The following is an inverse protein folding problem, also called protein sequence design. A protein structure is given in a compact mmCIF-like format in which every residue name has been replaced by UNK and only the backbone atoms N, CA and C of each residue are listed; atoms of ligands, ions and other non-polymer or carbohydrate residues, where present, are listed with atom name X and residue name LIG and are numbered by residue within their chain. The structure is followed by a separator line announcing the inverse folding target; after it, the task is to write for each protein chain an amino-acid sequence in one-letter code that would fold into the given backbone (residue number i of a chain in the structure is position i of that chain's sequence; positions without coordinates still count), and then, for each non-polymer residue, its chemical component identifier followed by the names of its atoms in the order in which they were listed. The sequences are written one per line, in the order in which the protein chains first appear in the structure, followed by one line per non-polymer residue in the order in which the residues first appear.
data_IF_661263050309
#
_entry.id   IF_661263050309
#
_cell.length_a   1.000
_cell.length_b   1.000
_cell.length_c   1.000
_cell.angle_alpha   90.00
_cell.angle_beta   90.00
_cell.angle_gamma   90.00
#
_symmetry.space_group_name_H-M   'P 1'
#
loop_
_entity.id
_entity.type
_entity.pdbx_description
1 polymer ?
#
# COMPACT_ATOMS: atom_id res chain seq x y z
N UNK A 1 -2.81 -4.11 26.49
CA UNK A 1 -3.42 -2.55 26.42
C UNK A 1 -3.85 -2.31 25.35
N UNK A 2 -4.67 -1.02 25.53
CA UNK A 2 -5.03 -0.47 23.96
C UNK A 2 -5.03 0.97 23.80
N UNK A 3 -4.93 0.78 22.58
CA UNK A 3 -4.48 2.59 21.66
C UNK A 3 -5.95 2.63 21.11
N UNK A 4 -6.59 4.00 21.11
CA UNK A 4 -7.38 4.92 20.83
C UNK A 4 -7.10 5.94 19.57
N UNK A 5 -7.51 6.21 18.76
CA UNK A 5 -7.30 7.01 17.69
C UNK A 5 -8.18 7.46 16.94
N UNK A 6 -8.21 9.01 16.54
CA UNK A 6 -9.32 9.45 15.52
C UNK A 6 -8.73 9.83 14.06
N UNK A 7 -9.58 9.27 13.42
CA UNK A 7 -9.63 9.29 12.26
C UNK A 7 -10.44 10.40 11.37
N UNK A 8 -10.21 11.15 10.48
CA UNK A 8 -11.07 12.14 9.43
C UNK A 8 -12.94 11.86 9.67
N UNK A 9 -13.19 10.60 9.13
CA UNK A 9 -14.36 10.37 9.36
C UNK A 9 -14.56 9.17 9.59
N UNK A 10 -15.91 8.64 10.16
CA UNK A 10 -16.44 7.69 10.45
C UNK A 10 -16.14 6.71 9.29
N UNK A 11 -16.27 6.71 7.87
CA UNK A 11 -15.83 6.20 6.79
C UNK A 11 -14.50 5.69 6.74
N UNK A 12 -13.46 6.58 7.09
CA UNK A 12 -12.14 6.19 7.23
C UNK A 12 -11.95 5.47 8.48
N UNK A 13 -12.17 5.40 9.50
CA UNK A 13 -12.49 4.19 10.77
C UNK A 13 -12.47 2.97 10.30
N UNK A 14 -14.00 2.98 9.85
CA UNK A 14 -14.60 1.85 8.94
C UNK A 14 -13.88 1.11 7.82
N UNK A 15 -13.10 1.85 7.00
CA UNK A 15 -12.17 1.16 6.23
C UNK A 15 -10.85 0.56 6.59
N UNK A 16 -10.48 1.69 7.78
CA UNK A 16 -9.11 0.97 8.48
C UNK A 16 -9.18 -0.77 9.22
N UNK A 17 -10.60 -0.35 9.98
CA UNK A 17 -11.06 -1.65 10.62
C UNK A 17 -11.54 -3.14 9.31
N UNK A 18 -11.60 -2.60 8.56
CA UNK A 18 -11.94 -3.69 7.31
C UNK A 18 -10.58 -4.06 7.19
N UNK A 19 -9.34 -3.19 6.87
CA UNK A 19 -8.07 -3.51 6.50
C UNK A 19 -7.97 -4.73 7.69
N UNK A 20 -7.88 -3.96 8.80
CA UNK A 20 -6.76 -4.74 10.11
C UNK A 20 -8.09 -6.16 10.25
N UNK A 21 -8.87 -6.12 9.84
CA UNK A 21 -9.68 -7.90 10.12
C UNK A 21 -9.43 -8.76 8.83
N UNK A 22 -9.26 -7.87 7.27
CA UNK A 22 -9.20 -8.33 7.13
C UNK A 22 -7.26 -9.32 7.10
N UNK A 23 -6.41 -8.11 7.31
CA UNK A 23 -5.12 -8.84 7.21
C UNK A 23 -4.98 -9.87 8.36
N UNK A 24 -5.45 -9.42 9.24
CA UNK A 24 -5.65 -10.45 10.92
C UNK A 24 -6.21 -11.55 10.52
N UNK A 25 -7.26 -12.02 9.47
CA UNK A 25 -7.62 -13.06 9.18
C UNK A 25 -6.92 -13.95 8.30
N UNK A 26 -6.04 -13.16 7.52
CA UNK A 26 -5.06 -13.62 6.74
C UNK A 26 -3.60 -14.01 7.21
N UNK A 27 -3.55 -13.88 8.50
CA UNK A 27 -2.41 -14.16 8.82
C UNK A 27 -1.46 -12.93 9.89
N UNK A 28 -0.98 -12.07 8.57
CA UNK A 28 -0.67 -11.15 9.33
C UNK A 28 -0.41 -10.54 10.56
N UNK A 29 0.36 -9.73 11.36
CA UNK A 29 0.96 -9.47 12.34
C UNK A 29 0.22 -7.89 12.34
N UNK A 30 -0.80 -8.08 12.51
CA UNK A 30 -1.75 -6.22 12.96
C UNK A 30 -2.04 -5.96 14.19
N UNK A 31 -2.38 -5.29 14.62
CA UNK A 31 -3.05 -4.77 15.74
C UNK A 31 -4.26 -5.73 15.90
N UNK A 32 -4.88 -6.44 16.68
CA UNK A 32 -6.57 -6.30 17.29
C UNK A 32 -7.06 -5.33 17.43
N UNK A 33 -8.45 -4.89 16.45
CA UNK A 33 -9.33 -4.37 16.91
C UNK A 33 -10.73 -4.39 17.81
N UNK A 34 -10.65 -3.95 18.91
CA UNK A 34 -11.70 -3.49 20.22
C UNK A 34 -12.81 -3.22 19.80
N UNK A 35 -12.58 -1.69 18.89
CA UNK A 35 -14.10 -1.03 18.87
C UNK A 35 -13.91 -0.30 17.49
N UNK A 36 -14.89 -0.11 16.62
CA UNK A 36 -15.04 1.26 15.84
C UNK A 36 -16.03 1.71 16.19
N UNK A 37 -16.32 3.27 16.58
CA UNK A 37 -17.74 3.80 16.54
C UNK A 37 -17.33 4.92 16.20
N UNK A 38 -18.30 5.42 14.91
CA UNK A 38 -18.04 7.06 14.52
C UNK A 38 -16.66 6.84 13.48
N UNK A 39 -16.17 8.36 14.08
CA UNK A 39 -14.57 8.23 13.53
C UNK A 39 -13.83 7.62 14.34
N UNK A 40 -14.02 6.86 15.45
CA UNK A 40 -13.28 6.71 16.64
C UNK A 40 -12.79 5.21 16.84
N UNK A 41 -11.35 4.70 16.43
CA UNK A 41 -10.43 3.45 16.45
C UNK A 41 -10.32 3.10 17.40
N UNK A 42 -10.07 2.18 18.11
CA UNK A 42 -9.49 1.05 19.45
C UNK A 42 -9.32 -0.03 19.14
N UNK A 43 -7.79 0.33 19.08
CA UNK A 43 -6.70 -1.09 18.70
C UNK A 43 -6.02 -1.53 19.33
N UNK A 44 -5.72 -2.44 19.33
CA UNK A 44 -4.28 -3.69 20.65
C UNK A 44 -3.16 -1.89 20.00
N UNK A 45 -2.49 -2.12 21.66
CA UNK A 45 -1.97 -1.40 21.63
C UNK A 45 -0.26 -2.09 21.49
N UNK A 46 0.38 -1.93 20.53
CA UNK A 46 1.55 -2.28 20.20
C UNK A 46 2.71 -1.52 21.59
N UNK A 47 3.56 -2.67 21.93
CA UNK A 47 4.34 -1.89 23.17
C UNK A 47 5.97 -2.42 22.04
N UNK A 48 6.11 -0.77 21.80
CA UNK A 48 7.71 -0.84 20.30
C UNK A 48 8.48 -0.77 21.37
N UNK A 49 9.33 -0.94 20.78
CA UNK A 49 11.17 -0.68 21.76
C UNK A 49 12.00 -1.89 21.49
N UNK A 50 13.26 -1.89 22.25
CA UNK A 50 13.98 -2.74 22.52
C UNK A 50 15.50 -2.73 22.16
N UNK A 51 16.10 -4.26 21.87
CA UNK A 51 17.37 -3.91 20.57
C UNK A 51 16.94 -3.72 19.54
N UNK A 52 17.79 -2.85 18.61
CA UNK A 52 17.61 -2.60 17.09
C UNK A 52 17.31 -3.82 16.26
N UNK A 53 16.27 -3.80 15.35
CA UNK A 53 16.46 -4.61 14.03
C UNK A 53 17.66 -5.62 14.03
N UNK A 54 17.31 -7.48 14.22
CA UNK A 54 18.59 -7.78 13.69
C UNK A 54 18.66 -8.61 12.18
N UNK A 55 19.42 -8.65 11.67
CA UNK A 55 19.53 -9.37 9.91
C UNK A 55 18.24 -11.09 10.25
N UNK A 56 17.98 -11.14 11.10
CA UNK A 56 17.33 -12.54 11.57
C UNK A 56 15.67 -11.88 10.85
N UNK A 57 15.17 -10.74 11.96
CA UNK A 57 14.39 -10.14 11.38
C UNK A 57 13.68 -9.21 10.49
N UNK A 58 14.75 -9.02 10.04
CA UNK A 58 14.38 -8.54 8.36
C UNK A 58 14.17 -9.75 7.82
N UNK A 59 15.05 -10.83 7.88
CA UNK A 59 14.72 -12.17 6.89
C UNK A 59 13.23 -12.57 7.20
N UNK A 60 12.93 -12.69 8.34
CA UNK A 60 11.65 -12.85 8.66
C UNK A 60 10.32 -12.60 7.78
N UNK A 61 10.78 -11.10 8.35
CA UNK A 61 9.89 -10.42 8.03
C UNK A 61 9.62 -10.46 6.22
N UNK A 62 10.37 -10.52 5.85
CA UNK A 62 10.15 -10.57 4.05
C UNK A 62 9.42 -11.57 3.94
N UNK A 63 9.92 -13.14 4.57
CA UNK A 63 9.14 -14.28 4.44
C UNK A 63 7.55 -14.25 5.08
N UNK A 64 7.16 -13.43 6.44
CA UNK A 64 6.03 -12.94 6.80
C UNK A 64 5.53 -12.58 5.74
N UNK A 65 5.48 -11.73 4.75
CA UNK A 65 4.95 -10.71 4.16
C UNK A 65 5.13 -11.94 2.54
N UNK A 66 5.70 -12.41 2.22
CA UNK A 66 5.72 -13.77 1.02
C UNK A 66 4.65 -14.41 1.47
N UNK A 67 4.73 -15.19 2.99
CA UNK A 67 3.43 -16.25 3.56
C UNK A 67 2.05 -15.38 3.09
N UNK A 68 1.62 -14.17 3.52
CA UNK A 68 0.19 -13.38 3.32
C UNK A 68 -0.19 -13.46 2.02
N UNK A 69 1.13 -12.80 0.99
CA UNK A 69 0.35 -12.62 -0.32
C UNK A 69 0.13 -13.88 -0.91
N UNK A 70 1.33 -14.74 -0.30
CA UNK A 70 0.62 -16.04 -1.38
C UNK A 70 -0.65 -16.71 -1.14
N UNK A 71 -0.83 -16.72 0.48
CA UNK A 71 -2.11 -17.29 0.95
C UNK A 71 -3.36 -16.28 0.51
N UNK A 72 -2.89 -15.81 -0.04
CA UNK A 72 -4.24 -14.51 -0.28
C UNK A 72 -4.50 -14.42 -1.49
N UNK A 73 -3.55 -14.98 -2.69
CA UNK A 73 -3.64 -14.91 -3.62
C UNK A 73 -5.03 -15.81 -4.54
N UNK A 74 -5.99 -14.84 -4.54
CA UNK A 74 -7.49 -15.75 -5.36
C UNK A 74 -7.70 -15.22 -6.81
N UNK A 75 -8.54 -16.12 -7.47
CA UNK A 75 -8.28 -15.72 -8.71
C UNK A 75 -9.89 -15.09 -8.71
N UNK A 76 -10.27 -15.71 -7.84
CA UNK A 76 -11.57 -15.65 -7.42
C UNK A 76 -12.96 -13.97 -6.85
N UNK A 77 -11.67 -13.41 -6.02
CA UNK A 77 -11.66 -12.29 -6.27
C UNK A 77 -11.63 -11.57 -6.93
N UNK A 78 -11.98 -10.24 -6.92
CA UNK A 78 -12.30 -8.72 -8.02
C UNK A 78 -11.08 -8.14 -7.41
N UNK A 79 -10.40 -6.50 -7.83
CA UNK A 79 -8.93 -6.43 -7.72
C UNK A 79 -10.08 -4.57 -6.69
N UNK A 80 -9.88 -4.11 -5.88
CA UNK A 80 -10.53 -3.04 -5.37
C UNK A 80 -9.88 -3.18 -3.71
N UNK A 81 -11.33 -2.86 -2.98
CA UNK A 81 -11.17 -2.48 -1.86
C UNK A 81 -11.81 -3.79 -0.83
N UNK A 82 -11.51 -4.24 0.65
CA UNK A 82 -11.68 -5.45 1.13
C UNK A 82 -13.22 -5.56 1.52
N UNK A 83 -14.01 -4.27 1.36
CA UNK A 83 -15.30 -4.04 1.57
C UNK A 83 -15.92 -4.04 0.62
N UNK A 84 -17.05 -3.53 0.77
CA UNK A 84 -18.41 -3.54 -0.41
C UNK A 84 -18.46 -2.10 -0.63
N UNK A 85 -18.17 -1.13 -0.21
CA UNK A 85 -17.83 -0.04 0.06
C UNK A 85 -16.44 0.69 -0.52
N UNK A 86 -16.81 1.65 -2.26
CA UNK A 86 -15.78 1.76 -2.60
C UNK A 86 -14.97 3.07 -2.17
N UNK A 87 -15.66 3.89 -1.26
CA UNK A 87 -14.94 4.91 -0.62
C UNK A 87 -13.69 4.24 0.49
N UNK A 88 -12.38 4.57 -0.25
CA UNK A 88 -11.53 4.03 0.57
C UNK A 88 -10.39 5.39 1.02
N UNK A 89 -9.53 5.15 1.44
CA UNK A 89 -8.33 6.20 1.76
C UNK A 89 -6.93 5.29 1.82
N UNK A 90 -6.20 6.41 0.94
CA UNK A 90 -4.51 6.45 1.12
C UNK A 90 -4.25 7.14 2.29
N UNK A 91 -3.39 7.02 3.18
CA UNK A 91 -3.17 7.86 4.26
C UNK A 91 -4.52 9.01 4.47
N UNK A 92 -4.62 10.06 4.07
CA UNK A 92 -5.61 11.17 4.64
C UNK A 92 -5.96 11.40 3.02
N UNK A 93 -5.80 10.97 2.22
CA UNK A 93 -6.38 11.33 0.72
C UNK A 93 -7.69 10.07 0.33
N UNK A 94 -8.68 10.31 0.33
CA UNK A 94 -10.40 9.87 -0.42
C UNK A 94 -9.76 9.40 -1.85
N UNK A 95 -9.78 7.93 -1.68
CA UNK A 95 -9.62 7.66 -3.47
C UNK A 95 -10.93 6.61 -3.47
N UNK A 96 -10.98 6.08 -4.83
CA UNK A 96 -12.05 5.71 -5.40
C UNK A 96 -11.85 4.08 -5.44
N UNK A 97 -12.26 3.24 -4.79
CA UNK A 97 -11.53 1.61 -5.09
C UNK A 97 -12.64 0.66 -5.03
N UNK A 98 -13.68 0.91 -5.68
CA UNK A 98 -14.66 -0.12 -6.34
C UNK A 98 -14.33 -1.61 -6.69
N UNK A 99 -14.52 -2.64 -6.53
CA UNK A 99 -14.02 -3.93 -6.72
C UNK A 99 -14.38 -4.35 -8.71
N UNK A 100 -13.46 -4.31 -9.08
CA UNK A 100 -13.33 -4.29 -11.26
C UNK A 100 -12.26 -5.81 -11.12
N UNK A 101 -13.04 -6.03 -12.81
CA UNK A 101 -12.17 -7.26 -12.71
C UNK A 101 -10.92 -7.54 -13.27
N UNK A 102 -10.21 -5.79 -13.30
CA UNK A 102 -9.00 -6.17 -14.17
C UNK A 102 -7.92 -5.16 -13.10
N UNK A 103 -6.75 -5.37 -13.20
CA UNK A 103 -5.82 -4.69 -12.37
C UNK A 103 -5.28 -3.35 -13.29
N UNK A 104 -5.79 -3.15 -14.79
CA UNK A 104 -5.51 -1.85 -15.06
C UNK A 104 -6.55 -0.92 -14.90
N UNK A 105 -8.25 -1.16 -14.80
CA UNK A 105 -9.03 -0.13 -14.15
C UNK A 105 -8.58 0.08 -12.99
N UNK A 106 -8.42 -1.25 -12.00
CA UNK A 106 -8.44 -0.91 -10.53
C UNK A 106 -7.10 0.54 -10.16
N UNK A 107 -5.75 -0.02 -10.71
CA UNK A 107 -5.15 0.98 -10.79
C UNK A 107 -4.92 2.33 -11.67
N UNK A 108 -4.98 2.14 -12.61
CA UNK A 108 -4.74 3.24 -14.00
C UNK A 108 -5.66 4.24 -13.89
N UNK A 109 -6.96 3.45 -14.20
CA UNK A 109 -8.20 4.25 -14.22
C UNK A 109 -9.11 4.71 -12.96
N UNK A 110 -9.01 4.02 -12.36
CA UNK A 110 -10.06 4.44 -10.99
C UNK A 110 -8.76 5.33 -10.08
N UNK A 111 -7.74 5.19 -9.95
CA UNK A 111 -6.61 5.58 -9.49
C UNK A 111 -5.65 6.85 -10.12
N UNK A 112 -4.67 6.62 -10.82
CA UNK A 112 -3.63 7.03 -11.16
C UNK A 112 -3.75 8.05 -11.72
N UNK A 113 -5.37 7.96 -12.95
CA UNK A 113 -5.49 9.06 -13.78
C UNK A 113 -6.54 9.86 -13.04
N UNK A 114 -7.16 9.39 -12.00
CA UNK A 114 -8.08 10.87 -11.48
C UNK A 114 -6.81 11.42 -10.15
N UNK A 115 -6.24 11.07 -9.92
CA UNK A 115 -5.26 11.59 -8.71
C UNK A 115 -4.17 12.31 -9.64
N UNK A 116 -3.98 12.39 -10.86
CA UNK A 116 -2.92 12.73 -11.94
C UNK A 116 -3.57 13.93 -12.11
N UNK A 117 -4.96 13.69 -12.64
CA UNK A 117 -6.12 14.85 -13.00
C UNK A 117 -5.78 16.35 -11.55
N UNK A 118 -6.44 15.67 -10.56
CA UNK A 118 -6.66 16.06 -8.92
C UNK A 118 -4.91 16.96 -8.79
N UNK A 119 -4.55 16.80 -8.96
CA UNK A 119 -2.57 16.86 -8.77
C UNK A 119 -2.62 17.99 -9.87
N UNK A 120 -2.83 18.22 -11.12
CA UNK A 120 -2.71 18.99 -12.13
C UNK A 120 -4.16 20.23 -11.58
N UNK A 121 -4.72 19.66 -11.69
CA UNK A 121 -6.10 21.03 -11.01
C UNK A 121 -5.67 21.93 -9.85
N UNK A 122 -5.46 20.91 -8.96
CA UNK A 122 -5.26 22.06 -7.69
C UNK A 122 -3.54 22.43 -7.41
N UNK A 123 -2.97 22.01 -8.91
CA UNK A 123 -1.56 23.01 -9.12
C UNK A 123 -0.36 22.03 -8.11
N UNK A 124 -0.37 21.20 -7.82
CA UNK A 124 0.35 20.32 -7.28
C UNK A 124 1.44 19.75 -8.25
N UNK A 125 1.27 19.58 -9.42
CA UNK A 125 1.54 18.66 -10.48
C UNK A 125 1.59 19.20 -11.71
N UNK A 126 2.95 19.16 -12.49
CA UNK A 126 3.08 19.58 -13.77
C UNK A 126 2.16 18.92 -15.26
N UNK A 127 1.57 20.04 -15.75
CA UNK A 127 0.46 19.55 -17.17
C UNK A 127 0.72 18.41 -17.80
N UNK A 128 2.28 18.60 -18.01
CA UNK A 128 3.06 17.21 -18.55
C UNK A 128 2.89 15.93 -18.21
N UNK A 129 1.90 15.70 -16.92
CA UNK A 129 1.87 14.35 -16.14
C UNK A 129 0.76 14.06 -16.55
N UNK A 130 -0.13 14.37 -16.87
CA UNK A 130 -1.06 13.84 -17.88
C UNK A 130 -1.19 13.43 -19.26
N UNK A 131 -0.26 14.20 -19.97
CA UNK A 131 0.32 13.38 -20.89
C UNK A 131 1.07 11.89 -21.06
N UNK A 132 2.02 11.73 -20.03
CA UNK A 132 2.95 10.82 -19.83
C UNK A 132 2.06 9.74 -18.95
N UNK A 133 0.84 10.47 -17.55
CA UNK A 133 -0.57 9.23 -17.64
C UNK A 133 -1.06 8.49 -18.39
N UNK A 134 -1.36 9.17 -19.51
CA UNK A 134 -2.11 8.59 -20.96
C UNK A 134 -1.67 7.85 -21.83
N UNK A 135 -0.11 7.39 -21.66
CA UNK A 135 0.40 6.86 -22.15
C UNK A 135 0.75 5.32 -21.50
N UNK A 136 0.27 5.55 -20.45
CA UNK A 136 0.45 4.19 -19.55
C UNK A 136 -0.75 3.33 -19.84
N UNK A 137 -0.41 2.18 -19.79
CA UNK A 137 -1.02 0.77 -20.07
C UNK A 137 -1.35 -0.26 -20.25
N UNK A 138 -2.11 -1.24 -19.70
CA UNK A 138 -1.95 -2.58 -19.16
C UNK A 138 -0.53 -2.98 -19.38
N UNK A 139 0.63 -3.43 -19.96
CA UNK A 139 1.61 -4.08 -20.47
C UNK A 139 2.40 -3.36 -19.52
N UNK A 140 2.73 -2.00 -18.89
CA UNK A 140 3.83 -1.56 -18.17
C UNK A 140 3.65 -2.02 -16.76
N UNK A 141 2.04 -3.06 -16.14
CA UNK A 141 2.22 -2.99 -14.75
C UNK A 141 2.70 -4.51 -14.38
N UNK A 142 3.00 -5.39 -15.88
CA UNK A 142 3.85 -6.24 -15.63
C UNK A 142 3.12 -7.49 -16.33
N UNK A 143 3.34 -9.17 -15.88
CA UNK A 143 2.48 -9.76 -16.32
C UNK A 143 1.19 -10.34 -15.41
N UNK A 144 0.15 -10.95 -16.14
CA UNK A 144 -1.29 -10.89 -15.41
C UNK A 144 -0.74 -11.98 -13.62
N UNK A 145 -1.11 -11.48 -12.81
CA UNK A 145 -1.14 -11.85 -11.45
C UNK A 145 -2.48 -11.96 -10.73
N UNK A 146 -3.08 -13.07 -9.91
CA UNK A 146 -4.37 -12.99 -9.29
C UNK A 146 -4.29 -11.84 -8.34
N UNK A 147 -5.38 -11.20 -7.93
CA UNK A 147 -5.69 -10.42 -6.84
C UNK A 147 -4.93 -10.66 -5.20
N UNK A 148 -4.13 -10.08 -4.69
CA UNK A 148 -3.04 -9.99 -3.48
C UNK A 148 -4.10 -9.35 -2.78
N UNK A 149 -4.26 -9.71 -0.81
CA UNK A 149 -4.18 -9.08 0.15
C UNK A 149 -2.83 -8.21 0.05
N UNK A 150 -2.99 -6.93 -0.04
CA UNK A 150 -1.62 -5.96 0.62
C UNK A 150 -2.30 -5.42 1.77
N UNK A 151 -1.14 -4.90 2.38
CA UNK A 151 -0.94 -3.61 3.39
C UNK A 151 -1.65 -2.48 2.42
N UNK A 152 -1.20 -2.23 1.38
CA UNK A 152 -1.84 -1.32 0.58
C UNK A 152 -0.87 0.73 0.83
N UNK A 153 -0.24 0.37 2.03
CA UNK A 153 0.77 1.60 2.81
C UNK A 153 1.64 1.65 3.39
N UNK A 154 2.49 0.29 2.56
CA UNK A 154 3.71 0.09 3.65
C UNK A 154 5.28 0.28 3.38
N UNK A 155 5.19 1.60 4.05
CA UNK A 155 6.22 2.37 4.40
C UNK A 155 6.59 1.97 6.16
N UNK A 156 7.80 2.56 6.15
CA UNK A 156 8.65 2.13 7.48
C UNK A 156 7.66 3.01 8.67
N UNK A 157 7.02 3.70 8.14
CA UNK A 157 6.09 4.79 9.38
C UNK A 157 5.42 3.28 9.76
N UNK A 158 4.64 2.50 9.38
CA UNK A 158 3.64 1.41 9.34
C UNK A 158 4.35 0.42 9.91
N UNK A 159 5.24 0.40 9.97
CA UNK A 159 5.73 -0.87 10.57
C UNK A 159 6.56 -0.80 12.05
N UNK A 160 5.95 -1.14 13.13
CA UNK A 160 6.46 -1.07 14.03
C UNK A 160 7.54 -2.62 14.96
N UNK A 161 8.15 -2.30 15.22
CA UNK A 161 8.87 -3.59 15.77
C UNK A 161 8.71 -4.10 17.60
N UNK A 162 8.22 -4.70 18.15
CA UNK A 162 8.03 -5.63 19.30
C UNK A 162 9.60 -5.35 19.98
N UNK A 163 9.54 -5.98 21.46
CA UNK A 163 10.54 -6.35 21.94
C UNK A 163 11.05 -7.20 21.27
N UNK A 164 10.85 -8.43 21.09
CA UNK A 164 11.35 -9.37 20.01
C UNK A 164 11.72 -9.04 18.78
N UNK A 165 12.26 -8.01 18.41
CA UNK A 165 12.29 -7.71 16.95
C UNK A 165 11.24 -8.06 15.64
N UNK A 166 9.80 -8.48 16.02
CA UNK A 166 8.88 -9.33 15.44
C UNK A 166 8.18 -7.66 14.48
N UNK A 167 8.25 -7.76 13.31
CA UNK A 167 7.09 -6.45 12.65
C UNK A 167 5.64 -6.58 12.43
N UNK A 168 5.22 -5.82 12.94
CA UNK A 168 4.36 -5.33 13.67
C UNK A 168 3.42 -4.30 12.28
N UNK A 169 2.39 -4.47 11.57
CA UNK A 169 2.02 -3.65 10.36
C UNK A 169 0.96 -2.88 11.06
N UNK A 170 0.91 -1.37 10.69
CA UNK A 170 -0.17 -0.73 11.48
C UNK A 170 -0.86 0.10 10.01
N UNK A 171 -2.19 0.76 10.21
CA UNK A 171 -2.68 1.80 9.39
C UNK A 171 -2.67 1.51 8.04
N UNK A 172 -3.11 0.51 8.05
CA UNK A 172 -3.49 -0.13 6.46
C UNK A 172 -4.31 0.50 6.05
N UNK A 173 -4.16 0.48 4.03
CA UNK A 173 -4.71 0.95 3.52
C UNK A 173 -5.03 -0.36 2.69
N UNK A 174 -5.71 -1.54 3.13
CA UNK A 174 -5.69 -2.56 3.15
C UNK A 174 -6.78 -2.92 1.46
N UNK A 175 -6.47 -3.87 0.63
CA UNK A 175 -6.81 -3.76 -0.96
C UNK A 175 -6.52 -5.12 -1.57
N UNK A 176 -7.25 -5.58 -2.13
CA UNK A 176 -7.26 -6.53 -3.04
C UNK A 176 -6.40 -6.00 -4.51
N UNK A 177 -5.33 -6.17 -4.28
CA UNK A 177 -3.56 -5.52 -5.21
C UNK A 177 -3.04 -6.20 -5.61
N UNK A 178 -2.04 -5.55 -6.41
CA UNK A 178 -0.77 -6.05 -7.08
C UNK A 178 -0.12 -6.29 -5.80
N UNK A 179 0.56 -7.09 -5.60
CA UNK A 179 1.39 -7.93 -4.47
C UNK A 179 2.87 -6.65 -4.44
N UNK A 180 3.34 -6.00 -6.02
CA UNK A 180 4.42 -5.47 -5.75
C UNK A 180 4.34 -3.93 -5.42
N UNK A 181 2.81 -3.69 -5.44
CA UNK A 181 2.44 -2.19 -4.47
C UNK A 181 3.21 -1.76 -3.22
N UNK A 182 2.86 -2.92 -2.40
CA UNK A 182 3.60 -2.67 -0.67
C UNK A 182 5.10 -3.02 -0.97
N UNK A 183 5.75 -3.41 -2.18
CA UNK A 183 7.14 -3.64 -2.11
C UNK A 183 7.75 -2.28 -2.55
N UNK A 184 6.90 -2.16 -3.59
CA UNK A 184 7.49 -0.46 -4.15
C UNK A 184 7.39 0.65 -3.16
N UNK A 185 6.31 0.49 -2.39
CA UNK A 185 6.30 1.40 -1.25
C UNK A 185 7.02 1.25 -0.22
N UNK A 186 7.59 0.18 -0.11
CA UNK A 186 9.02 -0.26 1.26
C UNK A 186 10.03 0.34 0.70
N UNK A 187 10.12 0.57 -0.72
CA UNK A 187 11.57 1.13 -1.48
C UNK A 187 11.52 2.63 -1.34
N UNK A 188 10.51 3.20 -1.53
CA UNK A 188 10.31 5.07 -1.52
C UNK A 188 10.44 5.54 -0.46
N UNK A 189 10.33 5.56 0.76
CA UNK A 189 10.74 6.20 2.20
C UNK A 189 12.36 5.72 2.78
N UNK A 190 12.73 4.81 2.62
CA UNK A 190 13.15 3.93 3.18
C UNK A 190 12.69 3.02 4.73
N UNK A 191 13.78 2.79 5.06
CA UNK A 191 13.53 1.76 6.63
C UNK A 191 13.07 0.39 6.35
N UNK A 192 13.49 0.24 4.90
CA UNK A 192 13.92 -1.52 5.01
C UNK A 192 14.67 -1.59 4.00
N UNK A 193 15.22 -2.89 3.74
CA UNK A 193 16.80 -3.31 3.67
C UNK A 193 16.61 -4.68 2.57
N UNK A 194 17.43 -4.62 1.72
CA UNK A 194 17.70 -5.48 0.64
C UNK A 194 17.03 -7.32 1.14
N UNK A 195 17.30 -7.12 2.42
CA UNK A 195 17.09 -8.44 3.30
C UNK A 195 15.96 -8.93 3.21
N UNK A 196 14.69 -7.91 3.51
CA UNK A 196 13.56 -8.08 3.77
C UNK A 196 12.92 -8.56 2.33
N UNK A 197 13.46 -7.53 1.14
CA UNK A 197 13.16 -7.82 -0.09
C UNK A 197 13.41 -9.29 -0.62
N UNK A 198 15.19 -9.47 -0.53
CA UNK A 198 15.52 -10.81 -1.07
C UNK A 198 14.95 -12.07 -0.49
N UNK A 199 14.54 -12.22 0.87
CA UNK A 199 14.27 -13.02 1.61
C UNK A 199 12.53 -13.38 1.21
N UNK A 200 11.73 -11.98 0.54
CA UNK A 200 10.76 -12.57 0.23
C UNK A 200 10.91 -12.39 -0.78
N UNK A 201 11.62 -12.25 -2.36
CA UNK A 201 11.75 -12.92 -3.48
C UNK A 201 11.99 -14.28 -3.28
N UNK A 202 13.07 -15.08 -2.45
CA UNK A 202 13.11 -16.25 -2.30
C UNK A 202 11.79 -16.83 -1.89
N UNK A 203 11.18 -16.64 -1.20
CA UNK A 203 9.99 -17.30 -0.89
C UNK A 203 8.49 -17.33 -1.32
N UNK A 204 8.52 -16.10 -2.10
CA UNK A 204 7.76 -15.70 -3.25
C UNK A 204 7.73 -15.22 -4.47
N UNK A 205 8.66 -15.74 -5.55
CA UNK A 205 9.49 -14.90 -6.63
C UNK A 205 8.97 -13.79 -7.42
N UNK A 206 9.79 -12.58 -7.18
CA UNK A 206 9.37 -11.62 -8.17
C UNK A 206 8.95 -11.79 -9.42
N UNK A 207 8.29 -11.41 -10.33
CA UNK A 207 8.35 -11.57 -12.17
C UNK A 207 9.50 -10.36 -12.47
N UNK A 208 10.06 -11.38 -13.55
CA UNK A 208 10.96 -10.66 -14.15
C UNK A 208 10.81 -9.11 -14.41
N UNK A 209 11.67 -8.16 -14.29
CA UNK A 209 11.46 -6.67 -14.48
C UNK A 209 10.98 -6.06 -13.62
N UNK A 210 10.52 -6.44 -12.39
CA UNK A 210 9.83 -6.08 -11.35
C UNK A 210 10.60 -4.96 -10.92
N UNK A 211 12.10 -4.55 -10.76
CA UNK A 211 12.63 -3.44 -10.34
C UNK A 211 12.28 -1.95 -11.15
N UNK A 212 11.78 -2.38 -12.46
CA UNK A 212 11.89 -1.28 -13.38
C UNK A 212 10.61 -1.12 -13.36
N UNK A 213 9.46 -2.09 -12.44
CA UNK A 213 8.06 -0.98 -12.29
C UNK A 213 7.85 -0.78 -10.64
N UNK A 214 9.71 -0.95 -9.72
CA UNK A 214 9.09 0.07 -8.78
C UNK A 214 8.50 1.50 -9.20
N UNK A 215 8.98 2.47 -10.06
CA UNK A 215 8.41 3.77 -9.91
C UNK A 215 6.90 3.60 -10.28
N UNK A 216 6.83 2.71 -11.18
CA UNK A 216 4.93 2.75 -11.87
C UNK A 216 3.82 2.65 -10.34
N UNK A 217 4.71 1.59 -9.77
CA UNK A 217 4.06 1.52 -8.72
C UNK A 217 4.24 2.57 -7.61
N UNK A 218 4.71 3.16 -7.10
CA UNK A 218 4.88 4.50 -6.51
C UNK A 218 4.09 5.40 -6.58
N UNK A 219 3.82 5.78 -8.68
CA UNK A 219 3.02 6.99 -8.71
C UNK A 219 1.79 6.92 -7.62
N UNK A 220 1.00 5.91 -7.32
CA UNK A 220 0.11 6.25 -6.15
C UNK A 220 0.44 6.58 -5.15
N UNK A 221 1.03 6.60 -4.42
CA UNK A 221 1.50 7.05 -2.82
C UNK A 221 2.17 8.61 -3.43
N UNK A 222 3.18 8.63 -4.44
CA UNK A 222 3.53 9.72 -4.94
C UNK A 222 2.82 11.16 -5.28
N UNK A 223 1.50 10.91 -6.05
CA UNK A 223 0.61 11.34 -6.37
C UNK A 223 -0.52 12.19 -5.00
N UNK A 224 -1.04 10.67 -4.19
CA UNK A 224 -0.96 11.40 -2.85
C UNK A 224 -0.32 12.14 -1.65
N UNK A 225 1.07 12.02 -1.81
CA UNK A 225 1.75 13.14 -1.24
C UNK A 225 1.99 14.78 -1.96
N UNK A 226 1.91 14.33 -3.37
CA UNK A 226 1.69 15.63 -4.00
C UNK A 226 0.77 16.26 -3.44
N UNK A 227 -0.94 15.61 -3.31
CA UNK A 227 -2.13 16.37 -2.85
C UNK A 227 -1.84 17.43 -1.62
N UNK A 228 -1.31 15.92 -0.83
CA UNK A 228 -1.51 16.29 0.54
C UNK A 228 -0.47 17.08 1.46
N UNK A 229 0.38 17.13 0.52
CA UNK A 229 1.90 17.84 1.00
C UNK A 229 2.68 18.99 0.07
N UNK A 230 2.52 18.66 -1.55
CA UNK A 230 2.82 19.42 -2.22
C UNK A 230 4.17 19.44 -1.99
N UNK A 231 4.89 20.45 -2.23
CA UNK A 231 6.31 20.46 -1.93
C UNK A 231 7.05 19.43 -3.00
N UNK A 232 8.42 18.72 -2.69
CA UNK A 232 8.96 17.74 -3.37
C UNK A 232 8.33 16.36 -4.34
N UNK A 233 7.16 16.16 -3.87
CA UNK A 233 6.54 15.19 -4.44
C UNK A 233 6.16 15.60 -5.64
N UNK A 234 5.62 16.67 -6.12
CA UNK A 234 5.25 16.83 -7.63
C UNK A 234 6.01 16.54 -8.36
N UNK A 235 7.58 16.98 -8.14
CA UNK A 235 8.55 16.58 -8.83
C UNK A 235 9.17 15.33 -9.09
N UNK A 236 9.01 14.65 -7.83
CA UNK A 236 9.09 12.71 -7.68
C UNK A 236 7.87 12.19 -9.26
N UNK A 237 6.80 12.88 -8.57
CA UNK A 237 5.91 11.64 -9.37
C UNK A 237 5.96 12.18 -10.90
N UNK A 238 7.18 13.38 -11.59
CA UNK A 238 7.34 13.68 -12.94
C UNK A 238 8.28 12.57 -13.47
N UNK A 239 9.30 12.42 -12.11
CA UNK A 239 10.25 11.73 -12.40
C UNK A 239 10.06 10.19 -13.07
N UNK A 240 9.12 9.60 -12.02
CA UNK A 240 8.59 8.75 -11.89
C UNK A 240 7.46 8.50 -12.94
N UNK A 241 6.72 9.36 -13.32
CA UNK A 241 6.07 8.89 -14.72
C UNK A 241 6.57 9.21 -16.05
N UNK A 242 8.08 10.10 -16.24
CA UNK A 242 8.93 9.87 -17.12
C UNK A 242 10.04 9.04 -17.37
N UNK A 243 10.29 7.61 -16.18
CA UNK A 243 10.80 6.23 -16.51
C UNK A 243 10.01 5.34 -16.79
N UNK A 244 8.86 5.60 -16.52
CA UNK A 244 7.79 4.28 -16.94
C UNK A 244 6.89 4.38 -18.17
N UNK A 245 6.73 5.69 -18.59
CA UNK A 245 5.57 6.24 -19.68
C UNK A 245 6.61 6.04 -21.29
#
# INVERSE_FOLDING_TARGET
MTFTKQTPSPRAAAYEHAGLEALRDAGARVPQVYSCEGATLTIERIDSGGPGVTRHDEEEFGRELAALHATTRTRDEGWGGVDDDPRAFLGLCPVHLPVVDSWEESYLENRVRPLARRAVEEGCLDAEALRLVDRLEARHLGPDEPPTLVHGDLWAGNRMHDHQGRSWLIDPAAQWGHRELDLAMMHLFGGFTEREIGSYDEALPLAEGWQERIPLYQLLPLLVHAILFGGGYGAQTLHALRSVA
#
